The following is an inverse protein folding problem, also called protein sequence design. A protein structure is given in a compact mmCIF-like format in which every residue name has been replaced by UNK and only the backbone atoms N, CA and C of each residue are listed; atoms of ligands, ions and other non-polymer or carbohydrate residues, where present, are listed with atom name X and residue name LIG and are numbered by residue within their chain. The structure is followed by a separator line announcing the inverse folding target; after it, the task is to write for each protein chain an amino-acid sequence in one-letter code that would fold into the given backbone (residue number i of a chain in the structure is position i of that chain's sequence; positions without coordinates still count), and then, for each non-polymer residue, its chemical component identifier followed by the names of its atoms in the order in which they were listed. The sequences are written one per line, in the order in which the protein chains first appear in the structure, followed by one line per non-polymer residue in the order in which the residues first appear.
data_IF_741199785412
#
_entry.id   IF_741199785412
#
_cell.length_a   1.000
_cell.length_b   1.000
_cell.length_c   1.000
_cell.angle_alpha   90.00
_cell.angle_beta   90.00
_cell.angle_gamma   90.00
#
_symmetry.space_group_name_H-M   'P 1'
#
loop_
_entity.id
_entity.type
_entity.pdbx_description
1 polymer ?
#
# COMPACT_ATOMS: atom_id res chain seq x y z
N UNK A 1 42.66 -35.43 -44.83
CA UNK A 1 41.22 -34.45 -44.96
C UNK A 1 41.24 -34.18 -43.38
N UNK A 2 41.29 -32.91 -42.94
CA UNK A 2 40.77 -31.67 -43.19
C UNK A 2 39.59 -32.08 -42.94
N UNK A 3 38.60 -31.11 -41.74
CA UNK A 3 38.85 -30.00 -41.14
C UNK A 3 38.05 -29.78 -39.93
N UNK A 4 38.29 -28.92 -38.65
CA UNK A 4 37.67 -27.53 -37.94
C UNK A 4 36.70 -27.31 -38.17
N UNK A 5 35.38 -27.09 -37.14
CA UNK A 5 34.66 -26.28 -37.03
C UNK A 5 33.78 -26.36 -35.79
N UNK A 6 33.90 -25.40 -34.38
CA UNK A 6 33.02 -24.87 -33.67
C UNK A 6 32.21 -24.65 -33.87
N UNK A 7 31.42 -24.48 -32.63
CA UNK A 7 30.32 -23.21 -32.62
C UNK A 7 30.25 -23.24 -30.83
N UNK A 8 30.67 -22.97 -30.06
CA UNK A 8 29.99 -22.50 -28.73
C UNK A 8 28.84 -21.48 -28.57
N UNK A 9 27.79 -22.18 -27.41
CA UNK A 9 27.23 -21.13 -26.58
C UNK A 9 26.99 -21.12 -25.32
N UNK A 10 28.07 -20.17 -24.85
CA UNK A 10 28.00 -20.07 -23.56
C UNK A 10 26.29 -18.83 -23.33
N UNK A 11 25.21 -19.24 -22.54
CA UNK A 11 24.61 -18.50 -22.53
C UNK A 11 24.77 -17.64 -20.98
N UNK A 12 24.96 -16.56 -21.57
CA UNK A 12 25.12 -15.37 -20.54
C UNK A 12 23.81 -15.30 -19.35
N UNK A 13 23.38 -15.75 -18.04
CA UNK A 13 22.64 -15.56 -17.96
C UNK A 13 22.70 -13.98 -16.74
N UNK A 14 21.93 -13.22 -17.25
CA UNK A 14 21.90 -11.73 -16.99
C UNK A 14 21.07 -11.81 -16.11
N UNK A 15 21.46 -11.29 -14.96
CA UNK A 15 20.92 -11.35 -13.69
C UNK A 15 20.18 -10.00 -14.07
N UNK A 16 18.87 -9.11 -14.13
CA UNK A 16 17.97 -8.43 -14.01
C UNK A 16 18.56 -7.82 -12.64
N UNK A 17 19.10 -7.18 -12.46
CA UNK A 17 19.25 -6.41 -10.54
C UNK A 17 18.04 -5.49 -10.66
N UNK A 18 16.56 -5.72 -11.32
CA UNK A 18 15.20 -5.34 -10.76
C UNK A 18 14.97 -4.58 -9.02
N UNK A 19 16.39 -3.52 -8.97
CA UNK A 19 15.90 -2.93 -7.48
C UNK A 19 14.43 -2.13 -7.59
N UNK A 20 13.21 -2.68 -7.81
CA UNK A 20 11.87 -2.26 -7.58
C UNK A 20 11.98 -1.50 -6.51
N UNK A 21 12.32 -0.48 -5.66
CA UNK A 21 11.56 -0.21 -4.68
C UNK A 21 9.85 0.16 -4.75
N UNK A 22 9.68 -1.52 -4.23
CA UNK A 22 8.30 -1.74 -3.80
C UNK A 22 7.74 -0.88 -2.90
N UNK A 23 6.83 0.54 -2.87
CA UNK A 23 6.37 0.97 -2.23
C UNK A 23 5.49 0.28 -1.78
N UNK A 24 5.58 0.14 -0.19
CA UNK A 24 4.49 -0.49 0.39
C UNK A 24 3.28 -0.16 0.25
N UNK A 25 2.17 -1.28 -0.34
CA UNK A 25 1.14 -1.17 -1.07
C UNK A 25 -0.12 -1.22 0.27
N UNK A 26 -0.95 0.26 0.21
CA UNK A 26 -1.54 0.23 1.29
C UNK A 26 -2.43 -1.08 1.72
N UNK A 27 -2.67 -1.79 2.84
CA UNK A 27 -3.20 -2.89 3.22
C UNK A 27 -4.64 -2.45 3.22
N UNK A 28 -5.47 -3.23 2.65
CA UNK A 28 -7.34 -3.41 2.61
C UNK A 28 -7.61 -4.08 3.15
N UNK A 29 -8.35 -2.83 4.51
CA UNK A 29 -9.17 -3.33 5.37
C UNK A 29 -10.80 -3.47 5.01
N UNK A 30 -11.39 -4.19 6.18
CA UNK A 30 -13.02 -4.27 5.60
C UNK A 30 -13.43 -4.02 7.34
N UNK A 31 -14.30 -3.30 7.34
CA UNK A 31 -14.87 -3.07 8.59
C UNK A 31 -16.49 -3.04 8.59
N UNK A 32 -17.03 -3.84 10.06
CA UNK A 32 -18.50 -3.83 10.14
C UNK A 32 -18.80 -2.67 10.84
N UNK A 33 -19.68 -2.25 10.74
CA UNK A 33 -20.12 -0.84 11.64
C UNK A 33 -22.07 -1.07 11.43
N UNK A 34 -22.64 -0.88 12.62
CA UNK A 34 -24.25 -0.89 13.22
C UNK A 34 -24.64 -0.07 11.59
N UNK A 35 -25.53 -0.23 10.93
CA UNK A 35 -26.63 0.50 9.72
C UNK A 35 -26.23 2.11 10.41
N UNK A 36 -27.16 2.94 11.43
CA UNK A 36 -27.09 3.81 11.37
C UNK A 36 -25.88 4.75 11.50
N UNK A 37 -24.60 3.97 12.59
CA UNK A 37 -23.22 5.00 12.55
C UNK A 37 -22.97 4.91 11.41
N UNK A 38 -23.34 3.78 10.09
CA UNK A 38 -22.24 4.13 8.84
C UNK A 38 -23.35 5.21 8.25
N UNK A 39 -24.61 5.37 7.93
CA UNK A 39 -25.23 6.53 7.68
C UNK A 39 -25.01 7.50 8.31
N UNK A 40 -24.44 7.94 9.37
CA UNK A 40 -24.17 9.30 10.27
C UNK A 40 -23.06 9.36 9.64
N UNK A 41 -21.41 8.43 9.23
CA UNK A 41 -20.67 8.64 9.01
C UNK A 41 -20.72 9.31 7.40
N UNK A 42 -22.00 8.96 6.57
CA UNK A 42 -21.91 9.44 5.28
C UNK A 42 -22.59 10.42 5.15
N UNK A 43 -23.57 11.13 5.94
CA UNK A 43 -23.99 12.62 6.09
C UNK A 43 -22.66 13.16 6.44
N UNK A 44 -21.71 12.84 7.80
CA UNK A 44 -20.81 13.71 8.12
C UNK A 44 -19.60 13.83 6.70
N UNK A 45 -19.15 12.79 5.85
CA UNK A 45 -18.83 13.02 4.74
C UNK A 45 -19.25 13.65 3.92
N UNK A 46 -20.77 13.86 3.83
CA UNK A 46 -21.04 14.30 2.37
C UNK A 46 -21.01 15.85 2.92
N UNK A 47 -21.21 16.25 4.24
CA UNK A 47 -21.25 17.48 4.89
C UNK A 47 -19.61 18.56 4.61
N UNK A 48 -18.45 17.39 5.17
CA UNK A 48 -17.27 18.01 4.82
C UNK A 48 -16.60 17.94 3.10
N UNK A 49 -17.28 17.25 2.48
CA UNK A 49 -16.83 17.47 1.38
C UNK A 49 -15.77 16.00 1.04
N UNK A 50 -15.88 14.97 1.90
CA UNK A 50 -14.91 14.05 1.96
C UNK A 50 -15.24 12.39 1.78
N UNK A 51 -14.54 11.33 2.07
CA UNK A 51 -15.01 10.25 1.46
C UNK A 51 -14.83 9.51 3.33
N UNK A 52 -15.92 8.70 3.80
CA UNK A 52 -15.95 8.10 4.87
C UNK A 52 -14.80 7.36 4.99
N UNK A 53 -13.86 7.09 3.68
CA UNK A 53 -12.69 6.38 4.27
C UNK A 53 -11.77 7.40 5.00
N UNK A 54 -11.80 8.89 4.73
CA UNK A 54 -10.92 10.13 5.33
C UNK A 54 -11.24 9.91 6.66
N UNK A 55 -12.56 10.09 7.12
CA UNK A 55 -12.94 10.06 8.50
C UNK A 55 -12.20 8.49 9.25
N UNK A 56 -12.52 7.36 8.75
CA UNK A 56 -11.91 6.40 8.98
C UNK A 56 -10.34 6.66 9.82
N UNK A 57 -9.44 6.94 8.79
CA UNK A 57 -8.50 7.77 8.85
C UNK A 57 -7.87 8.43 9.87
N UNK A 58 -9.08 9.47 10.02
CA UNK A 58 -8.45 10.43 10.86
C UNK A 58 -9.04 9.97 12.12
N UNK A 59 -10.04 8.99 12.43
CA UNK A 59 -10.07 7.99 13.26
C UNK A 59 -9.26 7.10 14.33
N UNK A 60 -8.63 6.57 13.20
CA UNK A 60 -7.18 5.55 13.57
C UNK A 60 -6.43 6.41 14.22
N UNK A 61 -5.89 7.54 13.20
CA UNK A 61 -5.02 8.82 13.89
C UNK A 61 -5.22 9.04 15.04
N UNK A 62 -6.96 9.77 15.71
CA UNK A 62 -6.78 9.88 16.82
C UNK A 62 -6.56 8.46 17.92
N UNK A 63 -6.71 7.64 17.48
CA UNK A 63 -6.53 6.26 18.24
C UNK A 63 -4.83 6.30 18.57
N UNK A 64 -4.05 6.13 17.62
CA UNK A 64 -3.19 6.25 17.54
C UNK A 64 -2.19 7.39 18.46
N UNK A 65 -2.44 8.39 17.96
CA UNK A 65 -1.95 10.23 19.08
C UNK A 65 -2.45 9.87 19.88
N UNK A 66 -3.58 9.40 20.48
CA UNK A 66 -3.81 9.51 21.83
C UNK A 66 -3.00 8.33 22.84
N UNK A 67 -2.79 7.53 22.12
CA UNK A 67 -2.34 6.49 23.11
C UNK A 67 -0.49 6.74 23.17
N UNK A 68 -0.28 7.87 22.38
CA UNK A 68 1.01 8.47 22.46
C UNK A 68 1.96 8.10 21.13
N UNK A 69 1.43 7.18 20.02
CA UNK A 69 1.85 6.52 19.12
C UNK A 69 2.13 7.95 17.87
N UNK A 70 2.54 7.96 17.37
CA UNK A 70 2.98 8.76 16.02
C UNK A 70 1.50 8.90 14.95
N UNK A 71 1.18 9.85 14.10
CA UNK A 71 0.35 9.54 13.12
C UNK A 71 0.58 8.86 12.19
N UNK A 72 -0.82 8.55 11.75
CA UNK A 72 -1.03 7.57 10.59
C UNK A 72 -0.30 7.65 9.29
N UNK A 73 0.11 9.68 9.11
CA UNK A 73 0.87 9.78 8.00
C UNK A 73 2.04 9.08 8.06
N UNK A 74 2.70 9.24 9.40
CA UNK A 74 3.82 8.59 9.43
C UNK A 74 4.11 6.91 9.54
N UNK A 75 3.36 6.35 9.13
CA UNK A 75 2.88 4.69 8.68
C UNK A 75 3.15 4.78 7.20
N UNK A 76 3.11 5.16 6.77
CA UNK A 76 3.15 5.61 5.10
C UNK A 76 4.47 5.21 4.66
N UNK A 77 5.32 5.13 5.59
CA UNK A 77 6.91 5.46 5.25
C UNK A 77 7.61 4.02 5.67
N UNK A 78 8.31 2.75 4.30
CA UNK A 78 9.14 2.69 4.46
C UNK A 78 9.30 1.20 2.84
#
# INVERSE_FOLDING_TARGET
METSSGQGKQSATVVSMDTTTEQPKPTKTSLYLPPKANHKLKEIALSKGCKVHDLLIAGVDHVLTSEGFKPVSEYSEK
#
